data_IF_551341928877
#
_entry.id   IF_551341928877
#
_cell.length_a   1.000
_cell.length_b   1.000
_cell.length_c   1.000
_cell.angle_alpha   90.00
_cell.angle_beta   90.00
_cell.angle_gamma   90.00
#
_symmetry.space_group_name_H-M   'P 1'
#
loop_
_entity.id
_entity.type
_entity.pdbx_description
1 polymer ?
#
# COMPACT_ATOMS: atom_id res chain seq x y z
N UNK A 1 29.34 -13.64 -2.13
CA UNK A 1 28.07 -13.68 -1.40
C UNK A 1 27.64 -11.90 -1.58
N UNK A 2 27.22 -12.17 -2.75
CA UNK A 2 26.56 -10.53 -2.88
C UNK A 2 26.25 -9.76 -2.11
N UNK A 3 26.60 -8.74 -2.13
CA UNK A 3 26.56 -7.03 -1.02
C UNK A 3 25.03 -7.01 -1.24
N UNK A 4 24.16 -7.93 0.17
CA UNK A 4 22.64 -7.52 -0.10
C UNK A 4 22.14 -6.30 -0.20
N UNK A 5 23.23 -5.28 0.14
CA UNK A 5 22.50 -3.79 0.03
C UNK A 5 23.39 -2.81 -1.17
N UNK A 6 23.57 -3.30 -2.24
CA UNK A 6 24.87 -2.73 -3.41
C UNK A 6 24.87 -0.91 -3.42
N UNK A 7 23.43 -0.51 -3.10
CA UNK A 7 23.29 0.70 -2.85
C UNK A 7 23.56 1.22 -1.60
N UNK A 8 23.90 0.59 -0.36
CA UNK A 8 23.84 1.35 1.12
C UNK A 8 22.60 1.03 1.66
N UNK A 9 22.44 1.28 3.14
CA UNK A 9 21.24 1.20 3.85
C UNK A 9 20.76 2.66 4.30
N UNK A 10 21.54 3.62 3.71
CA UNK A 10 20.59 4.65 4.52
C UNK A 10 19.37 5.19 4.04
N UNK A 11 18.75 5.11 2.56
CA UNK A 11 18.11 5.23 1.57
C UNK A 11 16.47 4.73 2.79
N UNK A 12 16.86 3.41 3.13
CA UNK A 12 15.75 2.49 3.74
C UNK A 12 15.70 3.03 4.90
N UNK A 13 16.71 3.65 5.67
CA UNK A 13 16.33 3.81 7.22
C UNK A 13 15.97 5.35 7.18
N UNK A 14 15.98 5.89 6.24
CA UNK A 14 15.75 7.79 5.87
C UNK A 14 14.29 7.50 5.52
N UNK A 15 14.00 6.67 4.83
CA UNK A 15 12.61 6.94 4.01
C UNK A 15 11.82 5.75 4.87
N UNK A 16 11.90 4.69 5.82
CA UNK A 16 11.68 4.47 7.11
C UNK A 16 11.25 5.55 8.04
N UNK A 17 12.02 6.36 8.50
CA UNK A 17 12.17 7.27 9.39
C UNK A 17 10.71 8.37 8.98
N UNK A 18 10.63 8.67 8.04
CA UNK A 18 9.93 9.94 7.09
C UNK A 18 8.45 9.59 7.15
N UNK A 19 8.90 8.11 6.38
CA UNK A 19 6.98 7.39 6.73
C UNK A 19 6.57 7.16 8.42
N UNK A 20 7.47 6.89 9.44
CA UNK A 20 6.81 6.58 10.38
C UNK A 20 6.60 7.48 11.12
N UNK A 21 7.88 8.60 10.70
CA UNK A 21 7.04 10.05 11.55
C UNK A 21 6.19 11.12 10.59
N UNK A 22 5.95 10.73 9.69
CA UNK A 22 4.33 11.08 8.78
C UNK A 22 3.15 10.65 9.40
N UNK A 23 3.12 9.16 9.66
CA UNK A 23 1.94 8.28 9.86
C UNK A 23 2.07 8.66 11.31
N UNK A 24 2.89 8.93 12.30
CA UNK A 24 2.91 8.92 13.45
C UNK A 24 2.04 9.94 13.83
N UNK A 25 2.78 11.49 13.28
CA UNK A 25 1.86 12.70 13.33
C UNK A 25 0.50 12.76 12.56
N UNK A 26 0.24 11.91 11.06
CA UNK A 26 -1.00 12.12 11.10
C UNK A 26 -1.91 11.08 12.35
N UNK A 27 -1.62 10.44 13.25
CA UNK A 27 -2.47 9.94 13.91
C UNK A 27 -1.97 10.34 15.16
N UNK A 28 -1.36 11.57 15.85
CA UNK A 28 -1.00 12.38 16.55
C UNK A 28 -2.10 13.35 16.54
N UNK A 29 -1.94 14.09 15.29
CA UNK A 29 -3.33 15.29 15.14
C UNK A 29 -4.36 15.18 14.97
N UNK A 30 -4.99 13.74 13.91
CA UNK A 30 -6.03 13.50 13.91
C UNK A 30 -6.53 12.47 14.47
N UNK A 31 -6.00 11.44 14.78
CA UNK A 31 -6.64 10.66 15.73
C UNK A 31 -7.03 9.10 14.49
N UNK A 32 -6.56 9.58 13.43
CA UNK A 32 -7.22 8.72 12.42
C UNK A 32 -5.72 7.38 11.64
N UNK A 33 -6.59 6.57 11.37
CA UNK A 33 -5.14 5.65 11.07
C UNK A 33 -5.13 5.32 9.39
N UNK A 34 -3.80 5.57 8.83
CA UNK A 34 -3.44 5.86 7.37
C UNK A 34 -3.72 4.24 7.10
N UNK A 35 -4.60 3.92 6.31
CA UNK A 35 -4.72 2.80 5.21
C UNK A 35 -5.31 2.45 4.42
N UNK A 36 -5.25 2.04 3.13
CA UNK A 36 -5.43 2.44 1.86
C UNK A 36 -6.74 1.09 1.05
N UNK A 37 -6.58 -0.15 2.12
CA UNK A 37 -7.71 -1.18 1.31
C UNK A 37 -9.06 -0.76 1.54
N UNK A 38 -9.38 0.02 2.25
CA UNK A 38 -10.95 0.86 2.15
C UNK A 38 -11.20 2.12 1.08
N UNK A 39 -10.41 2.60 0.57
CA UNK A 39 -10.42 3.40 -0.27
C UNK A 39 -11.18 3.34 -1.29
N UNK A 40 -11.37 2.07 -2.23
CA UNK A 40 -12.20 1.73 -2.92
C UNK A 40 -13.48 1.48 -2.88
N UNK A 41 -13.51 0.90 -1.26
CA UNK A 41 -15.30 0.63 -0.83
C UNK A 41 -16.29 2.09 -0.54
N UNK A 42 -15.05 3.08 0.35
CA UNK A 42 -15.67 4.07 0.83
C UNK A 42 -15.75 5.04 -0.13
N UNK A 43 -15.06 5.40 -1.87
CA UNK A 43 -15.36 5.70 -2.53
C UNK A 43 -16.74 5.49 -3.58
N UNK A 44 -16.52 3.68 -3.57
CA UNK A 44 -18.06 3.63 -3.91
C UNK A 44 -18.84 3.53 -2.92
N UNK A 45 -19.12 3.71 -2.18
CA UNK A 45 -20.01 4.07 -1.07
C UNK A 45 -21.14 5.80 -1.67
N UNK A 46 -20.11 6.40 -2.84
CA UNK A 46 -20.47 7.81 -3.22
C UNK A 46 -21.41 7.35 -4.51
N UNK A 47 -21.49 6.05 -5.29
CA UNK A 47 -22.23 5.54 -6.59
C UNK A 47 -23.30 4.74 -6.40
N UNK A 48 -22.86 3.45 -5.49
CA UNK A 48 -23.54 2.49 -5.50
C UNK A 48 -24.43 2.26 -3.71
N UNK A 49 -25.97 1.81 -3.42
CA UNK A 49 -26.53 1.87 -2.91
C UNK A 49 -26.94 0.26 -1.63
N UNK A 50 -25.83 -0.30 -2.54
CA UNK A 50 -25.67 -1.66 -2.23
C UNK A 50 -25.41 -1.57 -0.61
N UNK A 51 -25.77 -2.43 0.50
CA UNK A 51 -25.61 -2.78 1.98
C UNK A 51 -24.18 -2.70 2.70
N UNK A 52 -23.50 -3.40 1.69
CA UNK A 52 -22.33 -3.62 1.83
C UNK A 52 -21.30 -2.04 2.00
N UNK A 53 -21.55 -1.21 0.59
CA UNK A 53 -20.86 0.09 0.53
C UNK A 53 -21.42 1.58 1.16
N UNK A 54 -22.28 1.20 1.68
CA UNK A 54 -23.50 2.31 3.01
C UNK A 54 -23.26 1.45 4.43
N UNK A 55 -22.47 1.19 4.83
CA UNK A 55 -22.03 0.80 6.15
C UNK A 55 -21.81 2.41 6.83
N UNK A 56 -21.94 2.73 7.86
CA UNK A 56 -22.00 3.69 8.56
C UNK A 56 -20.39 4.16 8.39
N UNK A 57 -19.23 3.24 9.10
CA UNK A 57 -18.27 3.34 8.83
C UNK A 57 -17.13 4.03 7.65
N UNK A 58 -17.77 3.61 6.63
CA UNK A 58 -17.32 3.37 5.41
C UNK A 58 -17.98 5.05 4.80
N UNK A 59 -19.39 5.64 4.92
CA UNK A 59 -19.52 6.96 4.38
C UNK A 59 -18.97 7.91 5.77
N UNK A 60 -18.65 7.46 6.96
CA UNK A 60 -18.18 8.70 7.48
C UNK A 60 -16.30 9.18 7.16
N UNK A 61 -15.81 7.94 6.46
CA UNK A 61 -14.53 7.85 6.82
C UNK A 61 -14.25 8.32 5.10
N UNK A 62 -14.95 8.33 4.19
CA UNK A 62 -15.38 8.30 2.80
C UNK A 62 -14.00 9.62 2.46
N UNK A 63 -14.36 11.02 3.24
CA UNK A 63 -13.53 12.36 2.63
C UNK A 63 -12.19 11.95 2.97
N UNK A 64 -12.17 11.93 4.26
CA UNK A 64 -10.60 11.70 4.79
C UNK A 64 -10.08 10.56 3.87
N UNK A 65 -10.44 9.52 3.80
CA UNK A 65 -9.50 8.40 2.82
C UNK A 65 -9.56 8.65 1.44
N UNK A 66 -10.23 9.39 1.00
CA UNK A 66 -9.41 10.69 -0.48
C UNK A 66 -8.76 11.33 -0.24
N UNK A 67 -9.10 11.87 0.71
CA UNK A 67 -7.66 13.04 0.96
C UNK A 67 -6.42 12.56 1.07
N UNK A 68 -6.48 11.47 2.20
CA UNK A 68 -5.11 10.76 2.32
C UNK A 68 -4.78 10.02 1.02
N UNK A 69 -5.29 9.30 -0.19
CA UNK A 69 -5.15 8.96 -1.41
C UNK A 69 -4.95 9.96 -2.04
N UNK A 70 -5.37 10.65 -2.19
CA UNK A 70 -4.97 12.17 -3.09
C UNK A 70 -3.40 12.39 -2.58
N UNK A 71 -3.46 12.82 -1.27
CA UNK A 71 -2.17 13.09 -0.95
C UNK A 71 -1.08 12.22 -1.36
N UNK A 72 -1.24 11.16 -1.55
CA UNK A 72 0.04 10.11 -1.79
C UNK A 72 -0.13 10.19 -3.12
N UNK A 73 -1.08 10.30 -4.15
CA UNK A 73 -0.67 10.43 -5.42
C UNK A 73 -0.08 11.81 -5.94
N UNK A 74 -0.36 13.03 -5.20
CA UNK A 74 0.14 14.19 -5.19
C UNK A 74 1.48 13.84 -4.71
N UNK A 75 2.06 13.63 -3.69
CA UNK A 75 3.41 13.05 -2.77
C UNK A 75 4.16 12.47 -4.32
N UNK A 76 3.66 11.72 -4.89
CA UNK A 76 4.33 11.24 -6.13
C UNK A 76 4.54 11.89 -7.38
N UNK A 77 3.52 12.60 -7.52
CA UNK A 77 3.71 13.72 -8.98
C UNK A 77 4.69 14.45 -8.47
N UNK A 78 4.79 15.22 -7.65
CA UNK A 78 5.40 16.30 -6.55
C UNK A 78 7.18 15.73 -7.00
N UNK A 79 7.14 14.78 -6.15
CA UNK A 79 8.09 13.86 -6.41
C UNK A 79 8.81 13.87 -8.02
N UNK A 80 8.16 13.44 -8.93
CA UNK A 80 8.40 13.16 -10.03
C UNK A 80 8.96 14.43 -11.00
N UNK A 81 7.88 15.38 -9.97
CA UNK A 81 8.22 16.63 -11.21
C UNK A 81 9.57 17.63 -10.81
N UNK A 82 9.89 16.88 -9.47
CA UNK A 82 11.37 17.73 -8.47
C UNK A 82 12.21 16.99 -8.87
N UNK A 83 12.45 15.36 -9.52
CA UNK A 83 13.60 14.57 -9.42
C UNK A 83 14.21 14.78 -10.61
N UNK A 84 13.50 15.20 -11.56
CA UNK A 84 14.40 15.08 -13.03
C UNK A 84 14.23 13.98 -13.51
N UNK A 85 13.78 12.75 -12.87
CA UNK A 85 13.55 11.69 -13.94
C UNK A 85 12.45 11.37 -14.14
N UNK A 86 12.46 11.07 -15.51
CA UNK A 86 11.45 10.71 -16.66
C UNK A 86 10.69 9.27 -16.23
N UNK A 87 9.21 9.84 -17.06
CA UNK A 87 8.29 8.77 -16.44
C UNK A 87 8.99 7.72 -16.83
N UNK A 88 9.14 5.98 -15.87
CA UNK A 88 9.26 5.27 -15.71
C UNK A 88 8.07 3.97 -16.02
N UNK A 89 8.58 3.57 -17.52
CA UNK A 89 7.11 2.95 -17.79
C UNK A 89 7.78 1.44 -17.81
N UNK A 90 6.77 0.36 -17.14
CA UNK A 90 7.34 -1.14 -16.85
C UNK A 90 7.03 -1.83 -18.21
N UNK A 91 7.71 -2.56 -18.66
CA UNK A 91 7.46 -3.40 -19.43
C UNK A 91 6.53 -4.85 -19.48
N UNK A 92 5.62 -4.18 -18.87
CA UNK A 92 4.48 -5.28 -18.25
C UNK A 92 3.25 -5.47 -19.05
N UNK A 93 2.85 -6.25 -19.71
CA UNK A 93 1.59 -6.41 -20.50
C UNK A 93 0.63 -6.56 -19.30
N UNK A 94 -0.35 -5.57 -20.19
CA UNK A 94 -1.45 -5.14 -19.51
C UNK A 94 -2.27 -6.05 -18.87
N UNK A 95 -2.34 -7.14 -19.39
CA UNK A 95 -2.89 -8.57 -18.62
C UNK A 95 -2.62 -9.00 -17.07
N UNK A 96 -1.47 -8.78 -16.98
CA UNK A 96 -0.76 -8.99 -15.56
C UNK A 96 -0.75 -8.27 -14.67
N UNK A 97 -0.94 -6.46 -15.48
CA UNK A 97 -1.19 -5.65 -14.31
C UNK A 97 -3.26 -5.98 -13.51
N UNK A 98 -3.82 -6.32 -14.62
CA UNK A 98 -5.01 -6.47 -14.04
C UNK A 98 -4.91 -7.46 -13.45
N UNK A 99 -4.74 -8.51 -14.09
CA UNK A 99 -4.53 -10.19 -13.16
C UNK A 99 -3.92 -10.07 -11.23
N UNK A 100 -2.87 -9.25 -11.24
CA UNK A 100 -2.16 -8.91 -10.32
C UNK A 100 -2.79 -8.10 -9.63
N UNK A 101 -3.75 -7.11 -10.02
CA UNK A 101 -4.37 -6.30 -9.13
C UNK A 101 -5.97 -6.66 -8.64
N UNK A 102 -6.35 -7.52 -8.95
CA UNK A 102 -7.19 -8.47 -8.53
C UNK A 102 -7.21 -9.29 -7.48
N UNK A 103 -5.78 -10.39 -7.56
CA UNK A 103 -5.63 -10.81 -7.21
C UNK A 103 -5.18 -9.99 -5.73
N UNK A 104 -4.14 -9.27 -5.54
CA UNK A 104 -3.81 -8.26 -4.58
C UNK A 104 -5.12 -7.79 -3.52
N UNK A 105 -5.92 -6.83 -4.65
CA UNK A 105 -7.00 -6.23 -4.50
C UNK A 105 -7.96 -7.24 -3.26
N UNK A 106 -8.36 -8.56 -4.00
CA UNK A 106 -8.98 -10.07 -3.26
C UNK A 106 -7.84 -9.86 -2.10
N UNK A 107 -6.40 -10.38 -2.02
CA UNK A 107 -5.98 -10.22 -0.71
C UNK A 107 -6.05 -9.65 0.11
N UNK A 108 -5.58 -8.62 0.31
CA UNK A 108 -5.95 -7.25 0.83
C UNK A 108 -7.33 -6.92 1.39
N UNK A 109 -8.55 -7.82 0.70
CA UNK A 109 -9.89 -7.77 1.39
C UNK A 109 -9.83 -9.35 2.57
N UNK A 110 -9.14 -10.19 1.89
CA UNK A 110 -9.05 -11.74 2.85
C UNK A 110 -8.68 -11.45 4.04
N UNK A 111 -7.24 -10.44 4.33
CA UNK A 111 -6.46 -10.53 5.23
C UNK A 111 -7.12 -9.00 6.12
N UNK A 112 -8.38 -8.29 5.93
CA UNK A 112 -8.91 -7.14 6.12
C UNK A 112 -8.12 -6.36 6.52
N UNK A 113 -6.79 -5.88 5.40
CA UNK A 113 -6.44 -4.49 5.40
C UNK A 113 -5.14 -5.57 4.42
N UNK A 114 -4.28 -3.82 4.27
CA UNK A 114 -3.62 -3.70 2.86
C UNK A 114 -2.10 -3.77 3.71
N UNK A 115 -0.87 -3.90 3.24
CA UNK A 115 0.68 -3.90 3.57
C UNK A 115 0.99 -2.77 4.29
N UNK A 116 0.02 -1.22 3.86
CA UNK A 116 0.51 -0.35 4.90
C UNK A 116 -0.23 -0.33 5.70
N UNK A 117 -1.78 -0.63 6.01
CA UNK A 117 -2.16 -0.40 7.20
C UNK A 117 -1.53 -2.12 8.27
N UNK A 118 -1.18 -3.03 7.88
CA UNK A 118 -0.77 -4.15 8.76
C UNK A 118 0.38 -3.79 8.95
N UNK A 119 1.39 -3.29 7.63
CA UNK A 119 3.19 -3.20 7.59
C UNK A 119 3.05 -2.19 8.56
N UNK A 120 2.90 -0.71 8.56
CA UNK A 120 3.34 0.80 9.01
C UNK A 120 2.45 0.35 10.47
N UNK A 121 0.56 0.71 10.29
CA UNK A 121 0.16 1.14 11.37
C UNK A 121 -0.04 -0.10 12.30
N UNK A 122 0.06 -1.70 12.07
CA UNK A 122 -0.24 -2.86 12.57
C UNK A 122 1.01 -3.10 13.49
N UNK A 123 1.86 -3.06 12.18
CA UNK A 123 3.33 -3.58 12.68
C UNK A 123 3.67 -2.22 14.20
N UNK A 124 3.85 -1.14 13.73
CA UNK A 124 3.85 0.09 15.51
C UNK A 124 2.39 -0.33 16.28
N UNK A 125 1.74 -0.93 16.09
CA UNK A 125 0.90 -0.80 17.68
C UNK A 125 0.84 -2.43 17.54
N UNK A 126 1.94 -3.11 17.29
CA UNK A 126 2.90 -4.48 18.35
C UNK A 126 1.16 -5.78 18.08
N UNK A 127 0.77 -5.66 16.73
CA UNK A 127 -0.41 -6.15 16.86
C UNK A 127 0.32 -7.91 15.94
N UNK A 128 0.38 -9.10 16.92
CA UNK A 128 0.53 -10.05 16.26
C UNK A 128 -0.03 -10.75 15.27
N UNK A 129 -1.59 -10.73 14.76
CA UNK A 129 -2.04 -11.12 13.53
C UNK A 129 -1.46 -10.23 12.53
N UNK A 130 -1.01 -8.63 12.33
CA UNK A 130 -0.42 -7.85 11.49
C UNK A 130 0.64 -8.31 11.24
N UNK A 131 1.79 -8.85 12.45
CA UNK A 131 3.05 -9.51 11.93
C UNK A 131 3.06 -10.42 10.83
N UNK A 132 2.16 -11.56 11.37
CA UNK A 132 1.72 -12.59 10.69
C UNK A 132 1.52 -12.17 9.41
N UNK A 133 0.30 -11.04 8.74
CA UNK A 133 -0.22 -10.92 7.48
C UNK A 133 0.70 -10.39 6.54
N UNK A 134 1.87 -9.48 7.29
CA UNK A 134 3.31 -8.96 6.85
C UNK A 134 4.00 -10.15 6.72
N UNK A 135 4.54 -11.38 7.24
CA UNK A 135 5.19 -12.41 7.06
C UNK A 135 4.82 -12.99 5.81
N UNK A 136 3.56 -13.02 5.56
CA UNK A 136 3.10 -13.76 4.52
C UNK A 136 2.68 -13.17 3.54
N UNK A 137 2.31 -11.75 3.26
CA UNK A 137 2.58 -10.82 1.83
C UNK A 137 3.93 -10.90 1.41
N UNK A 138 5.21 -10.83 2.36
CA UNK A 138 6.40 -10.96 2.22
C UNK A 138 6.57 -12.36 1.42
N UNK A 139 6.46 -13.33 2.10
CA UNK A 139 6.68 -14.66 1.67
C UNK A 139 6.39 -15.30 0.42
N UNK A 140 4.62 -14.95 0.36
CA UNK A 140 4.31 -14.91 -0.98
C UNK A 140 4.98 -14.07 -1.95
N UNK A 141 4.98 -12.63 -1.89
CA UNK A 141 5.23 -11.92 -2.99
C UNK A 141 6.76 -12.46 -3.66
N UNK A 142 7.74 -12.60 -2.46
CA UNK A 142 9.02 -13.37 -2.74
C UNK A 142 8.98 -14.60 -3.56
N UNK A 143 8.26 -15.45 -3.44
CA UNK A 143 8.06 -16.80 -3.84
C UNK A 143 7.34 -16.37 -5.48
N UNK A 144 6.28 -15.63 -5.41
CA UNK A 144 5.76 -15.05 -6.82
C UNK A 144 6.66 -14.45 -7.85
N UNK A 145 7.45 -13.55 -7.41
CA UNK A 145 8.49 -12.89 -7.73
C UNK A 145 9.84 -13.77 -8.34
N UNK A 146 10.06 -14.90 -7.43
CA UNK A 146 10.96 -15.88 -8.39
C UNK A 146 10.27 -16.73 -9.26
N UNK A 147 9.20 -17.23 -8.86
CA UNK A 147 8.68 -17.91 -9.72
C UNK A 147 8.02 -17.46 -11.34
N UNK A 148 7.86 -15.89 -11.21
CA UNK A 148 7.73 -15.26 -12.33
C UNK A 148 9.16 -14.82 -13.09
N UNK A 149 10.28 -14.58 -12.39
CA UNK A 149 11.74 -14.78 -13.01
C UNK A 149 12.31 -16.23 -13.76
N UNK A 150 11.44 -17.24 -12.96
CA UNK A 150 12.07 -18.48 -13.50
C UNK A 150 11.57 -18.79 -14.66
N UNK A 151 9.74 -18.68 -14.80
CA UNK A 151 9.14 -19.11 -16.12
C UNK A 151 10.12 -18.11 -17.29
N UNK A 152 10.88 -17.35 -17.11
CA UNK A 152 11.00 -16.38 -18.28
C UNK A 152 9.74 -14.87 -17.82
N UNK A 153 8.97 -14.89 -17.08
CA UNK A 153 8.51 -13.09 -17.33
C UNK A 153 9.63 -11.81 -16.60
N UNK A 154 9.21 -11.17 -17.44
CA UNK A 154 9.75 -9.82 -17.81
C UNK A 154 10.76 -9.58 -16.72
#
# INVERSE_FOLDING_TARGET
>A
MGQFFPNGIAHYLVGGLIIGAAVGLLFITTGLIGGMSTVYSSTWSYFSQQPFFQQATLIYSRQWRLAYAAGLVLGGIIWLAWSGVGIWQTGVPVWQLVLGGFLIGFGARLSNGCTSGHGICGLASLQLPSLLAVLTFLATGIATAQLVAWIGGY
#
